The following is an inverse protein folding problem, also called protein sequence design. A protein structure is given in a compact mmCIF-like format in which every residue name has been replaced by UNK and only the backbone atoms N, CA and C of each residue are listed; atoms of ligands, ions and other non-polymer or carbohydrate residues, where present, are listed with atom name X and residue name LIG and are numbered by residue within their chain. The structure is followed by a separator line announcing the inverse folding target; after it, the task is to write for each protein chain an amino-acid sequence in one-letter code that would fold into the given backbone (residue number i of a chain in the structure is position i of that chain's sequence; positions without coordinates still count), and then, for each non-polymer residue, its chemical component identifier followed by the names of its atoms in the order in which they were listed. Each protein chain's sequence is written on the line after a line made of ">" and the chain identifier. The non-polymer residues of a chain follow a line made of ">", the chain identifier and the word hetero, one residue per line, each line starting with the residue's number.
data_IF_605623663516
#
_entry.id   IF_605623663516
#
_cell.length_a   1.000
_cell.length_b   1.000
_cell.length_c   1.000
_cell.angle_alpha   90.00
_cell.angle_beta   90.00
_cell.angle_gamma   90.00
#
_symmetry.space_group_name_H-M   'P 1'
#
loop_
_entity.id
_entity.type
_entity.pdbx_description
1 polymer ?
#
# COMPACT_ATOMS: atom_id res chain seq x y z
N UNK A 1 -9.44 -19.80 -3.32
CA UNK A 1 -8.20 -19.37 -3.66
C UNK A 1 -7.98 -19.27 -5.34
N UNK A 2 -8.35 -19.98 -5.87
CA UNK A 2 -8.44 -19.86 -7.37
C UNK A 2 -9.43 -18.79 -8.10
N UNK A 3 -10.53 -19.50 -7.70
CA UNK A 3 -11.68 -18.29 -7.83
C UNK A 3 -11.11 -16.67 -7.94
N UNK A 4 -10.71 -16.54 -6.76
CA UNK A 4 -10.16 -14.81 -6.71
C UNK A 4 -8.94 -14.29 -7.62
N UNK A 5 -7.87 -15.68 -7.64
CA UNK A 5 -7.06 -15.31 -8.95
C UNK A 5 -8.30 -15.20 -9.87
N UNK A 6 -8.78 -15.95 -10.63
CA UNK A 6 -9.43 -15.87 -11.80
C UNK A 6 -10.25 -14.43 -12.02
N UNK A 7 -10.65 -13.79 -10.68
CA UNK A 7 -11.46 -12.66 -11.08
C UNK A 7 -10.77 -11.53 -11.64
N UNK A 8 -9.55 -11.92 -10.75
CA UNK A 8 -8.61 -10.76 -10.78
C UNK A 8 -7.66 -10.57 -11.99
N UNK A 9 -7.55 -12.13 -12.24
CA UNK A 9 -7.08 -11.90 -13.64
C UNK A 9 -7.81 -11.09 -14.78
N UNK A 10 -9.05 -11.23 -14.81
CA UNK A 10 -9.82 -11.13 -15.74
C UNK A 10 -10.73 -9.47 -15.85
N UNK A 11 -10.09 -9.03 -14.47
CA UNK A 11 -10.54 -7.48 -13.67
C UNK A 11 -10.08 -6.60 -14.84
N UNK A 12 -10.34 -5.99 -15.53
CA UNK A 12 -10.30 -4.44 -16.16
C UNK A 12 -9.76 -3.20 -14.91
N UNK A 13 -10.90 -3.37 -14.24
CA UNK A 13 -10.89 -2.23 -13.47
C UNK A 13 -11.00 -2.36 -11.78
N UNK A 14 -9.68 -2.35 -10.80
CA UNK A 14 -10.12 -2.80 -9.77
C UNK A 14 -9.89 -1.75 -8.55
N UNK A 15 -11.13 -1.41 -7.81
CA UNK A 15 -10.33 -0.77 -6.06
C UNK A 15 -10.20 -1.52 -5.32
N UNK A 16 -9.51 -1.20 -4.49
CA UNK A 16 -8.51 -1.96 -3.45
C UNK A 16 -8.88 -0.80 -2.49
N UNK A 17 -9.63 -1.11 -1.32
CA UNK A 17 -10.24 -0.74 0.14
C UNK A 17 -9.17 -1.19 1.15
N UNK A 18 -8.46 -0.14 1.76
CA UNK A 18 -7.95 -1.19 2.78
C UNK A 18 -8.11 0.10 4.48
N UNK A 19 -7.46 -0.27 5.43
CA UNK A 19 -7.50 0.52 6.68
C UNK A 19 -6.70 -0.26 7.65
N UNK A 20 -6.71 0.17 8.47
CA UNK A 20 -5.62 -0.25 9.59
C UNK A 20 -5.03 -1.73 10.00
N UNK A 21 -5.94 -2.74 9.88
CA UNK A 21 -5.53 -4.07 9.33
C UNK A 21 -4.29 -4.50 8.37
N UNK A 22 -4.55 -3.81 7.67
CA UNK A 22 -2.89 -3.88 6.33
C UNK A 22 -1.83 -3.65 7.21
N UNK A 23 -1.76 -2.62 8.06
CA UNK A 23 -0.70 -2.31 8.58
C UNK A 23 -0.21 -2.11 10.18
N UNK A 24 -0.85 -3.47 10.68
CA UNK A 24 -0.63 -3.98 11.75
C UNK A 24 0.42 -4.95 11.59
N UNK A 25 0.47 -5.89 10.97
CA UNK A 25 1.97 -6.66 10.24
C UNK A 25 3.28 -5.40 10.22
N UNK A 26 3.22 -4.23 9.81
CA UNK A 26 4.18 -3.25 9.85
C UNK A 26 4.37 -3.05 11.18
N UNK A 27 3.70 -2.93 12.63
CA UNK A 27 4.10 -2.62 13.98
C UNK A 27 2.89 -1.26 13.99
N UNK A 28 2.42 -0.94 12.86
CA UNK A 28 1.33 0.20 13.18
C UNK A 28 0.20 -0.23 14.21
N UNK A 29 0.14 0.54 15.28
CA UNK A 29 -0.89 0.76 16.68
C UNK A 29 -2.32 0.40 15.68
N UNK A 30 -2.97 -0.67 15.83
CA UNK A 30 -4.40 -0.44 15.57
C UNK A 30 -5.44 0.14 16.52
N UNK A 31 -6.42 0.79 15.64
CA UNK A 31 -7.52 1.01 16.86
C UNK A 31 -8.32 0.30 17.44
N UNK A 32 -8.46 -0.63 16.65
CA UNK A 32 -9.33 -2.01 17.43
C UNK A 32 -8.54 -3.36 17.54
N UNK A 33 -8.57 -4.47 18.68
CA UNK A 33 -7.62 -5.49 18.08
C UNK A 33 -7.40 -5.50 20.06
N UNK A 34 -6.84 -7.18 20.11
CA UNK A 34 -6.37 -7.64 21.31
C UNK A 34 -5.15 -6.91 21.74
N UNK A 35 -4.36 -6.18 20.78
CA UNK A 35 -3.35 -4.99 21.02
C UNK A 35 -3.54 -3.61 20.66
N UNK A 36 -4.49 -3.36 20.77
CA UNK A 36 -5.27 -2.02 20.47
C UNK A 36 -4.54 -1.63 22.01
N UNK A 37 -3.10 -0.29 21.69
CA UNK A 37 -2.81 0.40 22.89
C UNK A 37 -4.15 1.59 23.24
N UNK A 38 -5.38 1.45 22.76
CA UNK A 38 -6.24 2.37 23.18
C UNK A 38 -7.15 2.01 24.59
N UNK A 39 -6.53 1.18 25.45
CA UNK A 39 -7.16 0.64 26.84
C UNK A 39 -7.30 1.85 28.00
N UNK A 40 -6.56 2.83 27.65
CA UNK A 40 -5.77 4.14 28.84
C UNK A 40 -6.69 5.59 28.03
N UNK A 41 -7.02 5.75 26.62
CA UNK A 41 -7.84 6.95 26.22
C UNK A 41 -8.56 6.41 25.07
N UNK A 42 -9.71 6.67 24.76
CA UNK A 42 -10.67 6.68 23.79
C UNK A 42 -10.31 7.71 22.77
N UNK A 43 -10.19 6.98 21.42
CA UNK A 43 -10.07 7.55 20.45
C UNK A 43 -11.08 8.98 20.59
N UNK A 44 -12.50 9.25 20.90
CA UNK A 44 -12.75 10.23 21.00
C UNK A 44 -12.76 11.02 21.79
N UNK A 45 -11.74 10.65 22.41
CA UNK A 45 -10.81 11.58 23.19
C UNK A 45 -9.83 12.74 22.81
N UNK A 46 -9.53 12.31 21.09
CA UNK A 46 -8.31 12.75 21.06
C UNK A 46 -8.05 13.18 19.44
N UNK A 47 -8.91 12.47 18.50
CA UNK A 47 -8.95 12.29 17.15
C UNK A 47 -10.58 13.18 16.69
N UNK A 48 -11.07 13.91 17.70
CA UNK A 48 -12.07 14.83 17.43
C UNK A 48 -11.91 16.93 17.39
N UNK A 49 -12.17 17.19 16.28
CA UNK A 49 -12.30 18.76 16.36
C UNK A 49 -12.61 19.06 17.70
N UNK A 50 -13.53 18.52 18.55
CA UNK A 50 -14.01 19.38 20.02
C UNK A 50 -12.75 18.99 20.92
N UNK A 51 -11.91 17.75 20.79
CA UNK A 51 -11.26 17.47 21.43
C UNK A 51 -9.63 18.42 21.15
N UNK A 52 -9.28 18.23 20.59
CA UNK A 52 -8.05 19.06 20.02
C UNK A 52 -8.50 20.80 20.36
N UNK A 53 -9.51 21.35 20.38
CA UNK A 53 -10.10 22.39 21.26
C UNK A 53 -10.16 22.95 22.78
N UNK A 54 -10.36 21.58 23.09
CA UNK A 54 -10.61 21.19 24.50
C UNK A 54 -8.18 21.74 25.47
N UNK A 55 -8.23 20.79 24.32
CA UNK A 55 -7.05 20.38 25.14
C UNK A 55 -5.76 20.09 23.74
N UNK A 56 -5.47 21.26 23.13
CA UNK A 56 -4.53 21.02 21.94
C UNK A 56 -3.42 20.27 22.32
N UNK A 57 -2.46 20.39 23.48
CA UNK A 57 -1.44 20.16 23.85
C UNK A 57 -1.39 18.51 24.09
N UNK A 58 -2.41 18.16 24.44
CA UNK A 58 -2.82 16.53 24.59
C UNK A 58 -2.31 15.61 23.43
N UNK A 59 -3.53 16.13 22.57
CA UNK A 59 -3.81 16.12 21.14
C UNK A 59 -2.43 16.09 20.09
N UNK A 60 -1.51 16.92 20.33
CA UNK A 60 -0.30 16.78 19.77
C UNK A 60 0.49 15.83 20.25
N UNK A 61 0.80 16.05 21.34
CA UNK A 61 1.89 15.07 22.36
C UNK A 61 1.75 13.68 21.54
N UNK A 62 0.08 13.42 21.56
CA UNK A 62 -0.77 11.90 21.19
C UNK A 62 -0.04 12.13 19.11
N UNK A 63 -0.24 12.79 19.17
CA UNK A 63 -0.21 12.51 17.09
C UNK A 63 1.17 12.28 17.16
N UNK A 64 1.94 13.45 18.34
CA UNK A 64 3.87 13.28 17.85
C UNK A 64 4.10 11.87 18.49
N UNK A 65 3.95 11.34 19.55
CA UNK A 65 4.13 10.03 19.58
C UNK A 65 3.19 8.63 18.58
N UNK A 66 2.67 8.85 18.12
CA UNK A 66 1.86 8.33 17.06
C UNK A 66 3.14 8.28 15.78
N UNK A 67 3.82 9.31 15.49
CA UNK A 67 4.56 10.16 14.30
C UNK A 67 5.43 9.22 14.40
N UNK A 68 6.22 9.52 15.49
CA UNK A 68 7.10 8.94 15.61
C UNK A 68 7.20 7.36 15.79
N UNK A 69 6.42 6.42 16.09
CA UNK A 69 6.18 5.09 15.92
C UNK A 69 5.90 4.85 14.56
N UNK A 70 5.04 5.49 13.59
CA UNK A 70 5.36 5.17 12.32
C UNK A 70 5.79 5.10 11.11
N UNK A 71 6.95 6.38 11.72
CA UNK A 71 7.94 6.45 11.34
C UNK A 71 9.16 5.78 11.20
N UNK A 72 9.21 4.68 12.19
CA UNK A 72 10.17 3.62 12.48
C UNK A 72 9.43 2.03 11.69
N UNK A 73 8.04 2.26 10.83
CA UNK A 73 7.48 1.22 10.19
C UNK A 73 8.03 0.91 9.22
N UNK A 74 7.83 0.00 8.27
CA UNK A 74 8.37 -0.67 6.86
C UNK A 74 7.27 -0.83 6.59
N UNK A 75 7.35 -1.24 4.78
CA UNK A 75 5.90 -1.70 4.09
C UNK A 75 5.86 -3.32 4.81
N UNK A 76 5.26 -4.06 4.36
CA UNK A 76 4.79 -5.16 4.36
C UNK A 76 4.65 -6.00 2.91
N UNK A 77 4.86 -7.36 3.28
CA UNK A 77 3.82 -8.04 1.63
C UNK A 77 2.40 -7.65 1.39
N UNK A 78 1.68 -7.11 1.94
CA UNK A 78 0.43 -6.84 1.54
C UNK A 78 0.32 -5.70 0.78
N UNK A 79 1.38 -4.76 1.78
CA UNK A 79 1.68 -3.23 0.80
C UNK A 79 2.08 -3.78 -0.47
N UNK A 80 2.98 -4.26 -0.27
CA UNK A 80 4.07 -4.91 -1.65
C UNK A 80 2.70 -5.28 -2.60
N UNK A 81 2.65 -6.40 -2.21
CA UNK A 81 1.31 -7.13 -2.75
C UNK A 81 0.35 -6.22 -3.70
N UNK A 82 -0.02 -5.09 -2.96
CA UNK A 82 -1.21 -3.93 -3.38
C UNK A 82 -0.38 -2.68 -4.82
N UNK A 83 1.00 -2.79 -4.27
CA UNK A 83 1.50 -2.04 -4.85
C UNK A 83 2.06 -2.45 -6.16
N UNK A 84 2.30 -3.63 -6.23
CA UNK A 84 2.36 -4.32 -7.71
C UNK A 84 1.45 -4.79 -8.53
N UNK A 85 0.22 -4.74 -7.53
CA UNK A 85 -1.30 -4.83 -8.55
C UNK A 85 -1.40 -3.51 -9.29
N UNK A 86 -1.24 -2.35 -8.42
CA UNK A 86 -1.32 -1.18 -8.78
C UNK A 86 -0.04 -0.61 -9.91
N UNK A 87 0.77 -0.91 -10.10
CA UNK A 87 1.97 -1.07 -11.38
C UNK A 87 1.58 -1.67 -12.15
N UNK A 88 0.97 -2.76 -12.19
CA UNK A 88 1.15 -3.91 -13.49
C UNK A 88 -0.63 -3.33 -13.75
N UNK A 89 -1.47 -3.07 -13.15
CA UNK A 89 -2.81 -2.32 -13.72
C UNK A 89 -2.84 -0.85 -13.94
N UNK A 90 -2.93 -0.11 -14.99
CA UNK A 90 -3.20 1.80 -14.99
C UNK A 90 -4.43 1.93 -14.35
N UNK A 91 -5.28 0.94 -14.88
CA UNK A 91 -6.97 1.10 -14.02
C UNK A 91 -6.98 0.30 -12.55
N UNK A 92 -6.11 0.21 -11.98
CA UNK A 92 -6.36 0.29 -10.42
C UNK A 92 -6.39 1.25 -9.78
N UNK A 93 -7.03 1.29 -8.67
CA UNK A 93 -7.52 2.56 -7.73
C UNK A 93 -6.73 1.78 -6.52
N UNK A 94 -6.21 2.46 -5.41
CA UNK A 94 -6.12 2.37 -4.39
C UNK A 94 -6.77 3.87 -3.20
N UNK A 95 -8.08 2.88 -2.47
CA UNK A 95 -8.28 4.43 -1.52
C UNK A 95 -8.00 3.26 0.00
N UNK A 96 -7.32 4.25 0.57
CA UNK A 96 -7.26 4.02 2.03
C UNK A 96 -7.56 4.36 3.24
N UNK A 97 -7.86 3.79 4.42
CA UNK A 97 -8.47 5.16 5.62
C UNK A 97 -7.22 5.39 6.37
N UNK A 98 -5.91 5.08 5.91
CA UNK A 98 -4.73 5.01 6.36
C UNK A 98 -4.01 6.05 6.85
N UNK A 99 -3.62 6.82 7.67
CA UNK A 99 -2.81 7.98 7.93
C UNK A 99 -1.14 7.70 7.91
N UNK A 100 -0.80 6.36 7.78
CA UNK A 100 0.24 5.96 7.95
C UNK A 100 1.57 5.93 6.81
N UNK A 101 1.52 6.32 5.78
CA UNK A 101 2.31 6.27 4.45
C UNK A 101 2.79 5.45 4.18
N UNK A 102 2.48 4.22 4.43
CA UNK A 102 3.24 2.97 3.92
C UNK A 102 2.66 2.25 2.66
N UNK A 103 1.91 2.87 1.98
CA UNK A 103 1.06 2.28 0.54
C UNK A 103 2.09 2.71 -0.54
N UNK A 104 2.47 4.15 -0.18
CA UNK A 104 3.01 5.24 -1.01
C UNK A 104 4.55 5.09 -0.81
N UNK A 105 5.46 4.43 0.42
CA UNK A 105 6.37 4.45 0.58
C UNK A 105 6.89 2.94 -0.11
N UNK A 106 5.68 1.80 -0.28
CA UNK A 106 5.46 0.28 -0.93
C UNK A 106 5.80 0.80 -2.24
N UNK A 107 4.90 1.96 -2.77
CA UNK A 107 4.72 2.18 -4.09
C UNK A 107 6.70 2.64 -4.43
N UNK A 108 6.98 3.55 -3.51
CA UNK A 108 7.83 4.05 -4.09
C UNK A 108 9.44 3.69 -4.23
N UNK A 109 9.32 2.61 -3.74
CA UNK A 109 10.53 1.40 -2.86
C UNK A 109 10.76 0.70 -4.05
N UNK A 110 9.45 -0.01 -4.67
CA UNK A 110 9.09 -0.60 -5.58
C UNK A 110 9.27 0.14 -7.22
N UNK A 111 9.20 0.94 -7.52
CA UNK A 111 9.29 2.08 -8.60
C UNK A 111 11.02 2.28 -8.48
N UNK A 112 11.72 2.68 -7.56
CA UNK A 112 12.72 2.45 -7.55
C UNK A 112 14.27 1.59 -7.55
N UNK A 113 13.30 0.47 -7.65
CA UNK A 113 14.08 -0.76 -7.96
C UNK A 113 14.15 -1.25 -9.88
N UNK A 114 13.61 -0.35 -9.98
CA UNK A 114 13.39 -0.89 -11.85
C UNK A 114 12.77 -2.17 -12.31
N UNK A 115 12.15 -2.56 -13.50
CA UNK A 115 11.21 -3.88 -13.54
C UNK A 115 12.65 -4.81 -13.48
N UNK A 116 12.12 -5.95 -12.55
CA UNK A 116 13.23 -7.14 -12.52
C UNK A 116 13.81 -7.16 -13.17
N UNK A 117 15.05 -7.63 -13.58
CA UNK A 117 15.54 -7.87 -14.26
C UNK A 117 15.86 -9.20 -14.88
N UNK A 118 14.92 -9.11 -16.24
CA UNK A 118 14.66 -10.62 -17.01
C UNK A 118 16.12 -11.37 -16.95
N UNK A 119 16.76 -12.29 -15.60
CA UNK A 119 17.57 -13.11 -15.66
C UNK A 119 16.90 -14.07 -16.78
N UNK A 120 18.42 -14.18 -18.01
CA UNK A 120 18.18 -14.75 -19.00
C UNK A 120 18.18 -16.18 -18.34
N UNK A 121 17.75 -16.87 -17.94
CA UNK A 121 18.08 -18.61 -18.14
C UNK A 121 17.44 -18.74 -19.70
N UNK A 122 19.02 -19.65 -19.86
CA UNK A 122 18.63 -19.71 -21.89
C UNK A 122 17.85 -20.21 -22.36
N UNK A 123 17.05 -19.86 -23.23
CA UNK A 123 16.82 -20.10 -24.57
C UNK A 123 17.78 -20.54 -25.50
N UNK A 124 18.46 -21.07 -25.49
CA UNK A 124 18.68 -21.89 -26.83
C UNK A 124 17.66 -22.15 -27.77
N UNK A 125 17.38 -21.86 -29.01
CA UNK A 125 16.35 -22.44 -30.32
C UNK A 125 15.67 -21.46 -30.74
N UNK A 126 16.46 -21.07 -31.87
CA UNK A 126 16.01 -20.50 -33.03
C UNK A 126 15.62 -18.94 -33.43
N UNK A 127 16.27 -18.74 -33.71
CA UNK A 127 16.14 -17.13 -34.76
C UNK A 127 14.84 -17.06 -35.40
N UNK A 128 13.71 -16.38 -35.36
CA UNK A 128 12.92 -16.45 -36.21
C UNK A 128 12.53 -14.89 -35.85
N UNK A 129 13.25 -14.17 -38.05
CA UNK A 129 13.22 -12.80 -37.96
C UNK A 129 11.37 -12.59 -38.12
N UNK A 130 11.29 -11.85 -37.20
CA UNK A 130 10.00 -11.04 -37.35
C UNK A 130 9.97 -9.46 -37.75
N UNK A 131 10.25 -9.13 -39.16
CA UNK A 131 9.99 -7.84 -39.78
C UNK A 131 8.87 -7.03 -38.87
N UNK A 132 8.42 -5.98 -38.00
CA UNK A 132 7.52 -5.31 -37.47
C UNK A 132 7.00 -4.37 -38.54
N UNK A 133 6.03 -4.28 -39.23
CA UNK A 133 5.78 -3.05 -40.20
C UNK A 133 5.71 -1.61 -39.32
N UNK A 134 6.22 -0.62 -39.98
CA UNK A 134 6.07 0.77 -39.36
C UNK A 134 4.51 1.33 -39.40
N UNK A 135 3.69 1.43 -38.49
CA UNK A 135 2.57 2.25 -38.83
C UNK A 135 2.69 3.79 -39.10
N UNK A 136 2.03 4.48 -39.79
CA UNK A 136 1.45 5.83 -40.37
C UNK A 136 1.76 6.89 -39.35
N UNK A 137 2.30 7.76 -39.15
CA UNK A 137 2.08 9.21 -38.01
C UNK A 137 0.19 9.72 -38.52
N UNK A 138 -0.46 9.95 -37.69
CA UNK A 138 -1.48 10.78 -37.84
C UNK A 138 -1.81 11.85 -36.62
#
# INVERSE_FOLDING_TARGET
>A
MDQARRLLDSARRILILTGAGVSAESGVPTFRGPDGHWRKHKPEDLATPKAFQADPRLVWEWYGWRRQRVGACRPNPAHEAIARLALSNQDARLVTQNVDGLHELALEELASEGPPSQTSEGRSGEMSQRVLPAAPVR
#
